data_IF_029032198007
#
_entry.id   IF_029032198007
#
_cell.length_a   1.000
_cell.length_b   1.000
_cell.length_c   1.000
_cell.angle_alpha   90.00
_cell.angle_beta   90.00
_cell.angle_gamma   90.00
#
_symmetry.space_group_name_H-M   'P 1'
#
loop_
_entity.id
_entity.type
_entity.pdbx_description
1 polymer ?
#
# COMPACT_ATOMS: atom_id res chain seq x y z
N UNK A 1 41.47 19.05 -65.68
CA UNK A 1 42.30 19.98 -64.92
C UNK A 1 41.33 21.69 -64.29
N UNK A 2 40.60 21.57 -63.27
CA UNK A 2 40.10 22.55 -62.27
C UNK A 2 38.67 22.09 -62.08
N UNK A 3 37.94 21.26 -60.98
CA UNK A 3 37.90 22.03 -59.59
C UNK A 3 37.06 23.44 -59.92
N UNK A 4 35.74 23.65 -58.99
CA UNK A 4 35.48 22.41 -57.80
C UNK A 4 33.80 23.21 -57.39
N UNK A 5 33.18 23.31 -56.20
CA UNK A 5 32.21 23.89 -55.80
C UNK A 5 31.00 23.59 -56.21
N UNK A 6 30.26 23.06 -56.25
CA UNK A 6 28.79 23.32 -55.21
C UNK A 6 28.12 22.57 -54.58
N UNK A 7 28.37 22.41 -53.22
CA UNK A 7 27.79 21.44 -52.21
C UNK A 7 26.15 21.85 -52.06
N UNK A 8 25.46 20.78 -51.38
CA UNK A 8 24.68 21.28 -50.46
C UNK A 8 23.00 21.40 -51.34
N UNK A 9 22.62 20.72 -51.52
CA UNK A 9 21.00 20.10 -51.47
C UNK A 9 20.33 19.27 -50.61
N UNK A 10 20.96 19.07 -49.49
CA UNK A 10 20.19 18.12 -48.53
C UNK A 10 19.12 18.88 -48.20
N UNK A 11 17.89 18.39 -48.77
CA UNK A 11 16.28 18.12 -48.80
C UNK A 11 16.44 18.54 -47.00
N UNK A 12 15.72 19.89 -46.98
CA UNK A 12 15.16 19.74 -45.37
C UNK A 12 13.66 18.97 -45.19
N UNK A 13 13.37 17.97 -44.97
CA UNK A 13 12.59 16.99 -44.48
C UNK A 13 11.85 18.34 -43.38
N UNK A 14 10.88 18.62 -43.40
CA UNK A 14 10.33 19.71 -42.39
C UNK A 14 10.29 18.43 -41.20
N UNK A 15 10.50 18.07 -40.06
CA UNK A 15 10.48 17.74 -39.15
C UNK A 15 9.62 17.57 -38.52
N UNK A 16 8.24 16.75 -38.70
CA UNK A 16 6.95 16.56 -38.10
C UNK A 16 7.07 16.81 -36.73
N UNK A 17 6.29 18.36 -36.92
CA UNK A 17 5.61 18.64 -35.73
C UNK A 17 5.09 17.42 -34.84
N UNK A 18 5.36 17.26 -33.73
CA UNK A 18 5.01 16.07 -32.76
C UNK A 18 3.48 16.55 -32.11
N UNK A 19 2.46 15.93 -33.33
CA UNK A 19 0.89 16.29 -32.60
C UNK A 19 0.53 15.48 -31.29
N UNK A 20 1.97 15.19 -30.83
CA UNK A 20 1.97 14.09 -29.59
C UNK A 20 1.48 14.44 -28.24
N UNK A 21 1.91 16.41 -27.91
CA UNK A 21 1.75 16.97 -26.89
C UNK A 21 0.50 17.83 -26.65
N UNK A 22 -0.31 17.26 -27.49
CA UNK A 22 -1.72 18.15 -27.35
C UNK A 22 -3.14 17.07 -26.93
N UNK A 23 -2.56 16.06 -26.53
CA UNK A 23 -3.87 15.38 -25.94
C UNK A 23 -3.85 15.31 -24.52
N UNK A 24 -5.49 15.78 -24.01
CA UNK A 24 -5.66 15.83 -22.84
C UNK A 24 -4.49 15.23 -21.65
N UNK A 25 -4.00 15.06 -20.94
CA UNK A 25 -3.74 14.24 -19.52
C UNK A 25 -4.39 13.32 -19.13
N UNK A 26 -5.38 12.34 -19.50
CA UNK A 26 -6.75 11.82 -18.97
C UNK A 26 -5.98 10.36 -18.26
N UNK A 27 -5.10 11.08 -17.29
CA UNK A 27 -4.53 10.51 -15.92
C UNK A 27 -5.68 9.42 -15.19
N UNK A 28 -6.97 10.69 -15.30
CA UNK A 28 -8.34 10.08 -14.78
C UNK A 28 -8.71 8.86 -15.29
N UNK A 29 -8.78 8.64 -16.39
CA UNK A 29 -9.51 7.77 -17.21
C UNK A 29 -9.56 6.47 -16.75
N UNK A 30 -10.97 5.86 -16.84
CA UNK A 30 -10.85 4.34 -16.29
C UNK A 30 -10.52 3.28 -17.56
N UNK A 31 -9.61 2.33 -17.34
CA UNK A 31 -9.91 1.11 -19.00
C UNK A 31 -10.56 -0.20 -18.83
N UNK A 32 -10.44 -0.74 -19.22
CA UNK A 32 -10.81 -2.34 -19.11
C UNK A 32 -10.06 -3.26 -18.59
N UNK A 33 -9.72 -4.60 -18.50
CA UNK A 33 -8.67 -5.74 -18.41
C UNK A 33 -8.20 -5.61 -19.51
N UNK A 34 -8.70 -5.97 -20.30
CA UNK A 34 -8.19 -6.21 -21.62
C UNK A 34 -6.75 -4.68 -22.26
N UNK A 35 -7.17 -3.86 -21.52
CA UNK A 35 -6.45 -2.52 -22.02
C UNK A 35 -5.08 -2.34 -20.81
N UNK A 36 -4.98 -2.69 -20.05
CA UNK A 36 -4.11 -3.02 -19.32
C UNK A 36 -2.73 -3.63 -19.63
N UNK A 37 -1.62 -3.14 -19.01
CA UNK A 37 -0.61 -3.57 -19.27
C UNK A 37 -0.50 -4.89 -18.49
N UNK A 38 0.54 -5.98 -19.21
CA UNK A 38 -0.02 -7.38 -18.38
C UNK A 38 0.81 -7.34 -16.90
N UNK A 39 1.22 -6.70 -16.73
CA UNK A 39 1.77 -6.47 -15.13
C UNK A 39 1.20 -6.05 -14.40
N UNK A 40 -0.39 -5.71 -14.55
CA UNK A 40 -1.16 -4.83 -13.69
C UNK A 40 -2.76 -5.89 -13.98
N UNK A 41 -2.83 -6.56 -15.22
CA UNK A 41 -3.78 -7.83 -15.43
C UNK A 41 -3.84 -9.27 -13.85
N UNK A 42 -4.13 -8.21 -12.49
CA UNK A 42 -4.50 -9.24 -11.76
C UNK A 42 -5.71 -10.29 -11.60
N UNK A 43 -6.63 -9.52 -12.14
CA UNK A 43 -7.89 -10.21 -11.67
C UNK A 43 -8.72 -10.53 -13.03
N UNK A 44 -8.84 -11.02 -13.70
CA UNK A 44 -9.71 -11.41 -15.21
C UNK A 44 -11.24 -11.25 -15.47
N UNK A 45 -12.00 -11.63 -14.00
CA UNK A 45 -13.08 -11.75 -13.33
C UNK A 45 -13.44 -10.29 -13.20
N UNK A 46 -12.70 -9.24 -13.09
CA UNK A 46 -12.91 -7.97 -12.94
C UNK A 46 -12.69 -7.24 -14.18
N UNK A 47 -13.67 -6.70 -14.93
CA UNK A 47 -13.70 -6.44 -16.34
C UNK A 47 -13.04 -5.07 -16.42
N UNK A 48 -13.34 -4.49 -15.61
CA UNK A 48 -13.09 -2.96 -15.71
C UNK A 48 -13.11 -1.66 -14.75
N UNK A 49 -13.20 -0.47 -14.54
CA UNK A 49 -12.92 0.54 -13.50
C UNK A 49 -11.00 0.72 -13.22
N UNK A 50 -10.15 0.42 -14.37
CA UNK A 50 -8.90 -0.01 -13.65
C UNK A 50 -8.18 1.45 -13.96
N UNK A 51 -7.68 1.89 -12.75
CA UNK A 51 -6.66 2.86 -13.06
C UNK A 51 -5.58 2.80 -14.18
N UNK A 52 -4.85 3.68 -15.17
CA UNK A 52 -3.78 3.35 -15.55
C UNK A 52 -2.40 3.61 -14.88
N UNK A 53 -1.44 2.95 -15.44
CA UNK A 53 -0.58 2.98 -15.29
C UNK A 53 -0.30 4.46 -14.93
N UNK A 54 0.48 4.87 -13.52
CA UNK A 54 0.49 6.96 -13.37
C UNK A 54 1.87 7.36 -13.99
N UNK A 55 3.11 6.58 -13.30
CA UNK A 55 4.17 6.37 -13.41
C UNK A 55 4.06 7.82 -12.39
N UNK A 56 3.23 7.97 -11.44
CA UNK A 56 3.16 9.33 -10.69
C UNK A 56 2.94 8.59 -9.10
N UNK A 57 3.33 8.83 -7.86
CA UNK A 57 2.69 9.03 -6.69
C UNK A 57 1.59 9.89 -6.11
N UNK A 58 2.18 11.19 -7.06
CA UNK A 58 0.90 12.43 -6.44
C UNK A 58 -0.26 11.90 -7.63
N UNK A 59 -0.57 11.33 -8.24
CA UNK A 59 -1.95 11.09 -9.50
C UNK A 59 -2.14 9.83 -8.58
N UNK A 60 -1.45 8.46 -7.85
CA UNK A 60 -1.62 7.90 -7.12
C UNK A 60 -2.36 8.34 -5.85
N UNK A 61 -2.05 8.72 -5.32
CA UNK A 61 -2.39 9.22 -3.71
C UNK A 61 -4.14 9.91 -4.00
N UNK A 62 -3.73 10.94 -5.53
CA UNK A 62 -5.09 11.99 -5.58
C UNK A 62 -6.07 10.80 -6.39
N UNK A 63 -6.04 9.70 -6.61
CA UNK A 63 -6.84 8.78 -6.93
C UNK A 63 -7.78 8.15 -5.72
N UNK A 64 -7.16 8.14 -4.39
CA UNK A 64 -7.80 7.72 -3.23
C UNK A 64 -9.45 8.03 -3.21
N UNK A 65 -9.32 9.79 -3.65
CA UNK A 65 -11.14 10.20 -3.73
C UNK A 65 -11.76 9.81 -5.03
N UNK A 66 -11.25 9.17 -5.77
CA UNK A 66 -11.98 8.89 -7.22
C UNK A 66 -12.42 7.05 -6.99
N UNK A 67 -13.78 6.59 -7.54
CA UNK A 67 -14.21 5.50 -7.52
C UNK A 67 -13.13 4.54 -8.83
N UNK A 68 -12.54 3.56 -8.30
CA UNK A 68 -11.69 2.28 -9.18
C UNK A 68 -12.15 1.42 -8.69
N UNK A 69 -11.98 0.44 -8.95
CA UNK A 69 -11.38 -1.26 -9.04
C UNK A 69 -10.86 -1.24 -7.51
N UNK A 70 -9.66 -0.40 -7.16
CA UNK A 70 -8.88 -0.59 -5.62
C UNK A 70 -9.67 0.27 -4.60
N UNK A 71 -10.61 1.12 -4.96
CA UNK A 71 -11.51 2.03 -4.07
C UNK A 71 -11.64 1.22 -2.71
N UNK A 72 -12.44 0.02 -2.81
CA UNK A 72 -12.83 -0.64 -1.70
C UNK A 72 -11.44 -1.44 -1.08
N UNK A 73 -10.57 -1.78 -1.44
CA UNK A 73 -9.44 -2.20 -0.89
C UNK A 73 -8.63 -1.15 -0.21
N UNK A 74 -8.71 0.41 -0.83
CA UNK A 74 -8.12 0.98 0.08
C UNK A 74 -8.64 1.72 1.33
N UNK A 75 -9.63 1.57 1.11
CA UNK A 75 -10.61 2.53 1.99
C UNK A 75 -10.85 1.55 3.50
N UNK A 76 -11.22 0.06 3.17
CA UNK A 76 -11.04 -0.92 3.75
C UNK A 76 -10.23 -1.19 4.82
N UNK A 77 -9.05 -0.78 4.30
CA UNK A 77 -7.14 -0.76 5.10
C UNK A 77 -6.85 0.76 5.77
N UNK A 78 -7.55 1.54 4.75
CA UNK A 78 -6.71 2.69 5.35
C UNK A 78 -7.52 3.27 6.58
N UNK A 79 -9.04 3.23 6.66
CA UNK A 79 -10.00 3.76 7.89
C UNK A 79 -9.62 3.08 9.07
N UNK A 80 -9.27 1.64 9.46
CA UNK A 80 -8.83 0.67 10.58
C UNK A 80 -7.66 1.28 10.38
N UNK A 81 -6.91 1.46 9.27
CA UNK A 81 -4.75 2.13 10.31
C UNK A 81 -5.19 3.07 10.64
N UNK A 82 -5.63 4.33 10.58
CA UNK A 82 -5.68 5.49 10.89
C UNK A 82 -6.31 5.52 12.52
N UNK A 83 -7.20 4.87 12.90
CA UNK A 83 -8.20 4.55 13.90
C UNK A 83 -7.92 3.84 15.12
N UNK A 84 -6.89 2.52 14.22
CA UNK A 84 -6.18 1.78 15.36
C UNK A 84 -5.61 2.06 16.54
N UNK A 85 -4.80 3.35 16.73
CA UNK A 85 -4.21 3.61 17.60
C UNK A 85 -4.95 4.49 18.41
N UNK A 86 -5.49 5.54 17.99
CA UNK A 86 -6.59 6.38 18.61
C UNK A 86 -7.44 5.47 19.28
N UNK A 87 -7.86 4.58 18.48
CA UNK A 87 -9.29 3.69 19.58
C UNK A 87 -8.51 2.76 20.93
N UNK A 88 -7.27 2.66 20.49
CA UNK A 88 -6.01 1.84 21.44
C UNK A 88 -5.78 2.37 22.44
N UNK A 89 -5.91 3.98 22.70
CA UNK A 89 -5.54 4.92 23.61
C UNK A 89 -7.50 5.36 24.24
N UNK A 90 -7.86 5.40 23.54
CA UNK A 90 -9.65 5.58 23.87
C UNK A 90 -9.58 4.03 25.51
N UNK A 91 -9.39 3.01 24.39
CA UNK A 91 -9.96 1.74 24.83
C UNK A 91 -9.06 1.76 26.54
N UNK A 92 -7.47 2.16 26.32
CA UNK A 92 -6.81 2.05 27.74
C UNK A 92 -7.32 3.40 28.66
N UNK A 93 -7.97 4.45 28.26
CA UNK A 93 -8.54 5.42 28.94
C UNK A 93 -9.97 4.90 29.91
N UNK A 94 -10.76 4.28 29.04
CA UNK A 94 -11.74 3.84 29.44
C UNK A 94 -11.80 2.47 30.37
N UNK A 95 -10.24 1.75 30.14
CA UNK A 95 -10.74 0.04 30.60
C UNK A 95 -9.81 0.65 32.43
N UNK A 96 -8.53 1.46 32.43
CA UNK A 96 -7.64 1.36 33.81
C UNK A 96 -8.30 2.01 34.69
N UNK A 97 -9.62 3.33 34.71
CA UNK A 97 -10.07 3.58 36.22
C UNK A 97 -11.17 2.25 36.21
N UNK A 98 -11.38 1.39 35.60
CA UNK A 98 -12.59 0.44 35.37
C UNK A 98 -11.63 -1.04 36.32
N UNK A 99 -10.02 -1.36 35.87
CA UNK A 99 -9.50 -2.60 35.85
C UNK A 99 -7.86 -2.11 37.21
N UNK A 100 -8.57 -2.52 38.29
CA UNK A 100 -7.50 -1.88 39.33
C UNK A 100 -6.02 -2.77 39.17
N UNK A 101 -5.78 -3.72 38.35
CA UNK A 101 -4.80 -4.58 37.92
C UNK A 101 -4.67 -3.81 36.27
N UNK A 102 -4.98 -2.68 35.90
CA UNK A 102 -4.47 -1.99 34.47
C UNK A 102 -2.97 -1.87 34.99
N UNK A 103 -2.24 -2.60 33.72
CA UNK A 103 -0.58 -1.94 33.68
C UNK A 103 0.24 -1.72 33.12
N UNK A 104 0.77 -1.50 33.64
CA UNK A 104 2.20 -0.94 32.31
C UNK A 104 2.16 -2.39 31.17
N UNK A 105 2.59 -3.70 31.78
CA UNK A 105 2.70 -4.62 30.59
C UNK A 105 1.33 -4.56 30.38
N UNK A 106 0.27 -5.16 30.33
CA UNK A 106 -1.40 -4.78 29.59
C UNK A 106 -1.43 -3.73 28.60
N UNK A 107 -0.65 -2.69 28.65
CA UNK A 107 -0.37 -1.00 27.89
C UNK A 107 0.32 -2.21 26.55
N UNK A 108 1.84 -2.38 27.12
CA UNK A 108 2.77 -2.79 25.87
C UNK A 108 1.78 -4.18 24.96
N UNK A 109 1.50 -5.15 25.71
CA UNK A 109 0.78 -6.31 25.37
C UNK A 109 -0.21 -5.83 24.33
N UNK A 110 -1.16 -5.07 24.76
CA UNK A 110 -2.11 -4.50 23.70
C UNK A 110 -1.58 -3.45 22.74
N UNK A 111 -0.62 -2.72 23.26
CA UNK A 111 0.08 -1.99 22.37
C UNK A 111 0.79 -2.59 20.97
N UNK A 112 1.15 -3.73 21.38
CA UNK A 112 1.92 -4.32 20.32
C UNK A 112 0.88 -4.90 19.24
N UNK A 113 -0.43 -5.54 19.76
CA UNK A 113 -1.48 -5.68 18.28
C UNK A 113 -2.09 -4.69 17.91
N UNK A 114 -2.16 -3.41 18.55
CA UNK A 114 -2.73 -2.01 17.67
C UNK A 114 -1.95 -1.74 16.68
N UNK A 115 -0.55 -1.88 17.23
CA UNK A 115 0.70 -0.79 15.84
C UNK A 115 0.79 -2.13 15.07
N UNK A 116 0.99 -3.36 15.53
CA UNK A 116 0.57 -4.44 14.24
C UNK A 116 -0.53 -4.24 13.41
N UNK A 117 -1.66 -3.63 13.95
CA UNK A 117 -2.90 -3.81 13.09
C UNK A 117 -3.05 -2.24 12.23
N UNK A 118 -1.99 -1.09 12.35
CA UNK A 118 -1.90 -0.24 11.99
C UNK A 118 -0.43 -0.28 11.01
N UNK A 119 0.52 -0.93 11.17
CA UNK A 119 1.21 -1.52 10.18
C UNK A 119 0.74 -2.06 9.14
N UNK A 120 0.21 -3.24 9.51
CA UNK A 120 -0.14 -3.92 8.79
C UNK A 120 -1.87 -3.67 7.76
N UNK A 121 -2.28 -2.85 8.16
CA UNK A 121 -3.45 -2.27 6.95
C UNK A 121 -2.54 -0.45 6.23
N UNK A 122 -2.10 -0.23 7.09
CA UNK A 122 -1.72 0.72 6.52
C UNK A 122 -0.46 0.44 5.11
N UNK A 123 0.31 -0.54 5.15
CA UNK A 123 0.57 -1.29 4.43
C UNK A 123 0.13 -1.34 3.29
N UNK A 124 -0.91 -2.13 3.51
CA UNK A 124 -1.55 -2.62 2.30
C UNK A 124 -2.47 -1.77 1.62
N UNK A 125 -3.05 -0.46 2.58
CA UNK A 125 -3.59 0.91 2.20
C UNK A 125 -2.46 1.55 0.79
N UNK A 126 -1.27 1.47 1.29
CA UNK A 126 -0.46 2.39 0.50
C UNK A 126 -0.21 1.46 -0.58
N UNK A 127 -0.24 -0.09 -0.62
CA UNK A 127 0.10 -0.94 -2.11
C UNK A 127 -0.83 -0.62 -2.76
N UNK A 128 -2.55 -0.53 -2.73
CA UNK A 128 -3.68 -0.57 -3.27
C UNK A 128 -3.39 1.10 -3.50
N UNK A 129 -3.26 1.82 -3.35
CA UNK A 129 -3.10 2.97 -3.64
C UNK A 129 -2.23 3.30 -4.46
N UNK A 130 -0.95 3.07 -4.42
CA UNK A 130 0.18 3.04 -5.47
C UNK A 130 0.42 2.01 -6.32
N UNK A 131 -0.45 0.81 -6.72
CA UNK A 131 -0.45 -0.35 -7.20
C UNK A 131 -0.03 0.08 -9.13
N UNK A 132 -0.83 1.16 -8.98
CA UNK A 132 -1.04 1.37 -10.70
C UNK A 132 0.32 2.71 -11.11
N UNK A 133 1.38 2.51 -10.17
CA UNK A 133 2.37 3.65 -10.14
C UNK A 133 3.08 2.92 -11.18
N UNK A 134 4.10 1.74 -11.07
CA UNK A 134 5.23 1.04 -12.09
C UNK A 134 5.18 -0.36 -11.82
N UNK A 135 5.79 -1.27 -12.40
CA UNK A 135 6.21 -2.37 -12.39
C UNK A 135 6.85 -2.49 -11.15
N UNK A 136 8.08 -1.91 -10.80
CA UNK A 136 9.19 -1.94 -9.71
C UNK A 136 8.23 -1.53 -8.12
N UNK A 137 7.88 -0.01 -8.58
CA UNK A 137 7.27 0.04 -7.34
C UNK A 137 5.74 -0.61 -6.87
N UNK A 138 5.36 -0.85 -7.72
CA UNK A 138 4.01 -1.90 -7.24
C UNK A 138 4.61 -3.43 -6.47
N UNK A 139 5.42 -4.06 -7.22
CA UNK A 139 6.40 -4.94 -6.51
C UNK A 139 6.63 -4.64 -5.23
N UNK A 140 7.47 -3.68 -5.05
CA UNK A 140 7.97 -3.13 -3.78
C UNK A 140 7.20 -3.32 -2.74
N UNK A 141 5.75 -2.25 -3.03
CA UNK A 141 4.73 -1.95 -2.07
C UNK A 141 3.89 -3.61 -1.58
N UNK A 142 3.90 -4.72 -2.88
CA UNK A 142 3.54 -5.66 -3.05
C UNK A 142 3.68 -6.94 -1.59
N UNK A 143 5.44 -6.60 -1.78
CA UNK A 143 5.88 -7.08 -0.76
C UNK A 143 5.98 -6.83 0.59
N UNK A 144 5.79 -5.16 1.28
CA UNK A 144 5.73 -4.58 2.17
C UNK A 144 4.21 -4.91 2.49
N UNK A 145 3.75 -5.15 2.05
CA UNK A 145 1.68 -5.47 2.64
C UNK A 145 1.76 -7.27 2.88
N UNK A 146 2.53 -7.83 2.25
CA UNK A 146 2.88 -9.12 2.97
C UNK A 146 3.55 -9.11 4.38
N UNK A 147 4.51 -8.58 4.39
CA UNK A 147 4.95 -8.39 5.26
C UNK A 147 4.71 -7.61 6.42
N UNK A 148 3.43 -7.12 6.47
CA UNK A 148 2.69 -6.44 6.94
C UNK A 148 1.74 -7.58 7.71
N UNK A 149 0.94 -8.26 6.99
CA UNK A 149 0.65 -10.00 7.63
C UNK A 149 1.45 -10.57 8.35
N UNK A 150 2.92 -10.51 8.75
CA UNK A 150 3.72 -11.49 9.19
C UNK A 150 3.34 -10.13 10.81
N UNK A 151 3.75 -8.81 10.32
CA UNK A 151 3.82 -8.29 11.01
C UNK A 151 2.31 -7.94 12.59
N UNK A 152 1.56 -8.11 11.63
CA UNK A 152 -0.10 -8.46 12.50
C UNK A 152 -0.19 -9.51 13.04
N UNK A 153 0.33 -11.08 12.85
CA UNK A 153 0.73 -12.19 13.10
C UNK A 153 1.39 -11.91 14.53
N UNK A 154 2.77 -11.26 14.55
CA UNK A 154 3.37 -11.53 15.63
C UNK A 154 3.02 -10.80 16.54
N UNK A 155 2.47 -9.47 16.35
CA UNK A 155 1.89 -8.88 17.10
C UNK A 155 0.57 -9.41 17.89
N UNK A 156 -0.35 -10.33 17.23
CA UNK A 156 -1.37 -10.67 17.81
C UNK A 156 -1.12 -11.57 18.81
N UNK A 157 0.14 -12.66 18.49
CA UNK A 157 0.51 -13.14 19.83
C UNK A 157 1.24 -12.73 21.03
N UNK A 158 1.19 -11.55 21.23
CA UNK A 158 2.16 -11.03 22.37
C UNK A 158 1.07 -10.87 23.18
N UNK A 159 -0.02 -10.40 22.88
CA UNK A 159 -1.30 -9.84 24.30
C UNK A 159 -2.05 -11.63 24.49
N UNK A 160 -2.26 -12.36 23.05
CA UNK A 160 -2.79 -13.57 23.24
C UNK A 160 -1.80 -14.90 24.56
N UNK A 161 -0.71 -14.71 24.45
CA UNK A 161 0.07 -15.55 24.95
C UNK A 161 0.59 -14.88 26.39
N UNK A 162 0.24 -13.43 26.00
CA UNK A 162 0.38 -12.79 27.89
C UNK A 162 -0.96 -13.41 28.47
N UNK A 163 -2.14 -13.38 28.20
CA UNK A 163 -3.14 -13.33 28.78
C UNK A 163 -3.62 -14.96 28.82
N UNK A 164 -2.99 -15.60 27.71
CA UNK A 164 -3.37 -17.19 27.63
C UNK A 164 -2.71 -18.00 28.90
N UNK A 165 -1.16 -17.40 29.31
CA UNK A 165 -0.26 -17.81 30.43
C UNK A 165 -0.26 -16.80 31.14
N UNK A 166 -0.90 -16.36 31.83
CA UNK A 166 -0.96 -14.94 32.72
C UNK A 166 0.46 -15.35 34.20
N UNK A 167 0.03 -16.62 34.40
CA UNK A 167 0.33 -17.19 36.03
C UNK A 167 1.78 -18.17 35.64
N UNK A 168 2.03 -17.93 34.19
CA UNK A 168 3.31 -19.06 33.86
C UNK A 168 4.77 -18.40 32.64
N UNK A 169 5.27 -17.41 33.19
CA UNK A 169 6.36 -16.88 32.62
C UNK A 169 7.03 -17.28 31.57
N UNK A 170 7.36 -18.32 31.66
CA UNK A 170 8.49 -19.35 31.21
C UNK A 170 7.70 -20.14 30.08
N UNK A 171 6.09 -20.28 30.11
CA UNK A 171 5.85 -20.45 28.37
C UNK A 171 5.51 -19.51 28.04
N UNK A 172 5.31 -18.28 28.22
CA UNK A 172 5.41 -17.11 27.75
C UNK A 172 6.06 -16.53 26.77
N UNK A 173 7.64 -17.07 26.96
CA UNK A 173 8.74 -16.74 26.52
C UNK A 173 9.07 -17.88 25.20
N UNK A 174 8.97 -19.07 25.74
CA UNK A 174 8.58 -20.32 24.54
C UNK A 174 7.60 -20.02 23.70
N UNK A 175 6.02 -19.49 23.71
CA UNK A 175 5.56 -19.25 22.65
C UNK A 175 5.92 -18.25 21.98
N UNK A 176 6.45 -16.99 22.64
CA UNK A 176 7.02 -15.92 21.77
C UNK A 176 8.21 -16.16 20.69
N UNK A 177 8.96 -17.30 21.48
CA UNK A 177 10.44 -16.90 20.51
C UNK A 177 9.96 -18.12 18.95
N UNK A 178 9.14 -18.80 19.37
CA UNK A 178 8.20 -19.30 18.62
C UNK A 178 7.93 -19.10 17.29
N UNK A 179 6.91 -17.67 17.83
CA UNK A 179 6.30 -17.12 16.45
C UNK A 179 6.82 -15.59 15.86
N UNK A 180 7.78 -15.11 16.96
CA UNK A 180 8.37 -14.15 16.89
C UNK A 180 10.24 -14.45 16.04
N UNK A 181 10.39 -14.40 14.84
CA UNK A 181 11.93 -14.91 14.65
C UNK A 181 12.74 -13.69 15.35
#
# INVERSE_FOLDING_TARGET
MSKDETLDHVVNSPKAATAENDLPDLWHSLVHWNDLPHWMQDNQHIHGQYRQASYSYSRSVQSIMHWHNESINIWSHLVPAIFSLPIAAVLFNVLRPRYEQASLPDLIAMGCFFLGVACCLGLSASYHTVSNHSPRVAKFWNQLDYAGISILIAGSFIPSVYYGFWCHSERQWTYWSMVIP
#
